data_IF_192543397695
#
_entry.id   IF_192543397695
#
_cell.length_a   1.000
_cell.length_b   1.000
_cell.length_c   1.000
_cell.angle_alpha   90.00
_cell.angle_beta   90.00
_cell.angle_gamma   90.00
#
_symmetry.space_group_name_H-M   'P 1'
#
loop_
_entity.id
_entity.type
_entity.pdbx_description
1 polymer ?
#
# COMPACT_ATOMS: atom_id res chain seq x y z
N UNK A 1 1.18 2.07 1.21
CA UNK A 1 0.75 3.27 1.32
C UNK A 1 0.59 3.87 2.75
N UNK A 2 0.32 3.35 3.89
CA UNK A 2 -0.14 3.38 5.33
C UNK A 2 0.65 4.41 6.17
N UNK A 3 2.06 3.93 5.88
CA UNK A 3 3.26 4.76 6.61
C UNK A 3 3.70 5.93 5.57
N UNK A 4 3.02 6.21 4.57
CA UNK A 4 2.99 7.33 3.52
C UNK A 4 1.86 8.30 4.24
N UNK A 5 0.77 7.96 4.43
CA UNK A 5 -0.31 8.54 5.38
C UNK A 5 -0.42 8.86 6.66
N UNK A 6 0.30 8.38 7.10
CA UNK A 6 0.76 8.66 8.78
C UNK A 6 1.79 9.59 8.62
N UNK A 7 3.09 9.44 8.01
CA UNK A 7 3.99 10.42 7.65
C UNK A 7 3.66 11.62 6.92
N UNK A 8 2.53 11.61 6.08
CA UNK A 8 2.01 13.18 5.94
C UNK A 8 1.02 13.81 6.95
N UNK A 9 -0.01 12.80 7.53
CA UNK A 9 -0.23 13.75 8.74
C UNK A 9 0.61 13.93 9.77
N UNK A 10 1.43 13.58 9.90
CA UNK A 10 2.45 13.63 11.07
C UNK A 10 3.33 15.37 10.65
N UNK A 11 3.33 14.84 8.87
CA UNK A 11 4.31 16.33 8.44
C UNK A 11 2.89 17.51 8.60
N UNK A 12 1.91 17.26 8.35
CA UNK A 12 0.93 18.47 8.42
C UNK A 12 0.41 19.02 9.56
N UNK A 13 0.72 17.70 10.70
CA UNK A 13 0.59 18.49 12.05
C UNK A 13 2.13 19.57 12.32
N UNK A 14 2.72 18.95 12.38
CA UNK A 14 3.87 19.64 12.42
C UNK A 14 4.67 20.61 11.93
N UNK A 15 3.54 21.68 10.45
CA UNK A 15 3.71 22.28 9.71
C UNK A 15 4.38 22.35 8.46
N UNK A 16 5.18 20.85 8.11
CA UNK A 16 5.73 20.59 7.52
C UNK A 16 5.07 20.30 6.00
N UNK A 17 5.59 21.37 4.91
CA UNK A 17 4.65 21.39 3.56
C UNK A 17 6.16 20.71 2.55
N UNK A 18 6.85 19.53 3.23
CA UNK A 18 8.30 19.34 1.93
C UNK A 18 7.05 18.57 0.99
N UNK A 19 6.21 17.99 1.23
CA UNK A 19 5.20 17.24 0.22
C UNK A 19 4.18 18.15 -0.63
N UNK A 20 4.79 17.98 -2.40
CA UNK A 20 3.35 18.89 -3.03
C UNK A 20 2.54 17.81 -3.41
N UNK A 21 2.23 16.51 -3.27
CA UNK A 21 1.34 15.79 -3.29
C UNK A 21 1.67 14.31 -2.86
N UNK A 22 0.73 13.69 -2.86
CA UNK A 22 0.98 11.97 -2.63
C UNK A 22 0.21 10.83 -3.41
N UNK A 23 0.99 9.93 -3.68
CA UNK A 23 0.34 8.94 -4.02
C UNK A 23 0.17 7.35 -3.72
N UNK A 24 -0.85 7.48 -3.19
CA UNK A 24 -1.79 5.68 -2.44
C UNK A 24 -2.09 4.69 -3.31
N UNK A 25 -1.35 3.64 -3.49
CA UNK A 25 -1.28 2.34 -3.84
C UNK A 25 -1.67 0.98 -3.34
N UNK A 26 -3.01 0.40 -4.05
CA UNK A 26 -3.48 -0.55 -2.75
C UNK A 26 -3.45 -0.28 -1.40
N UNK A 27 -3.20 0.90 -0.93
CA UNK A 27 -2.92 1.73 0.51
C UNK A 27 -4.40 1.36 1.72
N UNK A 28 -4.03 0.92 2.36
CA UNK A 28 -5.93 0.88 3.71
C UNK A 28 -4.87 1.89 4.72
N UNK A 29 -6.10 2.86 4.74
CA UNK A 29 -5.62 3.57 6.24
C UNK A 29 -6.60 3.15 7.12
N UNK A 30 -7.65 2.53 6.63
CA UNK A 30 -9.41 2.31 8.17
C UNK A 30 -8.64 0.22 7.69
N UNK A 31 -8.59 0.14 8.98
CA UNK A 31 -8.42 -1.72 9.04
C UNK A 31 -9.95 -2.77 9.56
N UNK A 32 -10.73 -1.93 9.61
CA UNK A 32 -11.78 -2.64 10.35
C UNK A 32 -12.41 -3.85 8.88
N UNK A 33 -12.06 -3.07 7.73
CA UNK A 33 -12.53 -4.32 6.84
C UNK A 33 -11.15 -4.21 5.67
N UNK A 34 -10.04 -4.79 6.99
CA UNK A 34 -8.63 -5.08 5.83
C UNK A 34 -8.54 -6.22 5.63
N UNK A 35 -9.65 -6.92 4.64
CA UNK A 35 -9.87 -8.02 4.22
C UNK A 35 -9.59 -9.20 4.57
N UNK A 36 -9.07 -10.41 4.03
CA UNK A 36 -8.95 -11.75 4.79
C UNK A 36 -7.76 -11.96 5.88
N UNK A 37 -7.12 -10.95 5.69
CA UNK A 37 -5.67 -10.52 7.09
C UNK A 37 -6.55 -10.35 8.57
N UNK A 38 -7.72 -9.88 8.59
CA UNK A 38 -8.11 -9.99 9.93
C UNK A 38 -9.04 -11.07 10.61
N UNK A 39 -9.21 -11.71 9.69
CA UNK A 39 -9.70 -13.79 10.01
C UNK A 39 -8.32 -14.27 10.89
N UNK A 40 -6.80 -13.85 10.75
CA UNK A 40 -5.59 -13.92 11.00
C UNK A 40 -5.05 -13.24 12.13
N UNK A 41 -5.83 -12.37 12.19
CA UNK A 41 -5.44 -11.27 13.84
C UNK A 41 -6.00 -10.97 14.87
N UNK A 42 -6.00 -12.18 16.01
CA UNK A 42 -6.73 -11.80 17.14
C UNK A 42 -5.17 -11.63 18.11
N UNK A 43 -5.45 -11.11 19.71
CA UNK A 43 -4.78 -10.60 20.52
C UNK A 43 -3.21 -11.88 20.88
N UNK A 44 -3.93 -13.08 20.94
CA UNK A 44 -2.92 -14.32 21.37
C UNK A 44 -1.98 -14.56 20.45
N UNK A 45 -2.08 -14.59 18.88
CA UNK A 45 -1.43 -14.28 17.97
C UNK A 45 -0.59 -13.38 17.18
N UNK A 46 -0.88 -11.61 17.86
CA UNK A 46 0.10 -10.94 17.92
C UNK A 46 1.05 -10.85 18.75
N UNK A 47 0.31 -11.19 20.11
CA UNK A 47 1.22 -11.49 21.30
C UNK A 47 1.96 -12.62 21.09
N UNK A 48 1.92 -13.80 20.92
CA UNK A 48 2.49 -14.40 20.21
C UNK A 48 4.02 -14.21 18.95
N UNK A 49 3.36 -13.25 18.06
CA UNK A 49 4.49 -12.55 17.35
C UNK A 49 5.47 -11.73 18.20
N UNK A 50 4.89 -11.03 18.84
CA UNK A 50 5.50 -9.65 19.69
C UNK A 50 6.61 -10.85 20.22
N UNK A 51 6.06 -11.89 21.16
CA UNK A 51 7.22 -13.03 22.04
C UNK A 51 8.57 -13.09 21.57
N UNK A 52 8.14 -13.76 20.11
CA UNK A 52 8.76 -14.06 18.93
C UNK A 52 10.19 -13.21 19.11
N UNK A 53 9.63 -11.95 18.34
CA UNK A 53 10.50 -10.53 17.96
C UNK A 53 11.43 -10.15 18.90
N UNK A 54 10.59 -9.92 20.37
CA UNK A 54 11.12 -9.82 21.38
C UNK A 54 12.81 -10.45 21.87
N UNK A 55 12.77 -11.64 21.49
CA UNK A 55 14.07 -11.83 21.97
C UNK A 55 15.10 -12.19 20.95
N UNK A 56 14.95 -11.70 19.03
CA UNK A 56 15.43 -11.75 18.28
C UNK A 56 15.58 -10.53 17.82
N UNK A 57 14.73 -9.65 18.18
CA UNK A 57 14.98 -8.01 17.68
C UNK A 57 14.19 -8.08 16.12
N UNK A 58 13.73 -9.07 15.86
CA UNK A 58 13.08 -9.26 14.13
C UNK A 58 12.33 -10.30 13.76
N UNK A 59 11.62 -10.78 13.41
CA UNK A 59 10.89 -12.07 12.66
C UNK A 59 11.96 -12.44 10.94
N UNK A 60 12.62 -13.45 10.99
CA UNK A 60 13.29 -14.01 10.54
C UNK A 60 12.50 -14.81 8.98
N UNK A 61 12.60 -15.04 7.90
CA UNK A 61 12.08 -15.47 6.97
C UNK A 61 10.79 -16.95 6.64
N UNK A 62 11.64 -18.05 7.85
CA UNK A 62 10.84 -19.32 8.26
C UNK A 62 9.83 -18.98 9.26
N UNK A 63 10.04 -18.38 9.92
CA UNK A 63 9.00 -17.94 11.18
C UNK A 63 7.81 -17.17 10.86
N UNK A 64 8.18 -16.51 9.87
CA UNK A 64 6.98 -15.79 9.20
C UNK A 64 6.33 -16.44 8.40
N UNK A 65 7.43 -17.57 7.45
CA UNK A 65 6.04 -18.36 7.11
C UNK A 65 5.50 -19.39 7.28
N UNK A 66 6.13 -19.70 8.57
CA UNK A 66 5.52 -20.73 9.20
C UNK A 66 4.43 -19.90 10.76
N UNK A 67 4.46 -18.93 10.81
CA UNK A 67 2.98 -18.21 11.25
C UNK A 67 2.30 -18.65 10.53
N UNK A 68 1.75 -17.75 8.92
CA UNK A 68 1.33 -17.70 7.89
C UNK A 68 0.74 -19.19 7.30
N UNK A 69 1.74 -20.29 7.84
CA UNK A 69 1.55 -21.59 7.65
C UNK A 69 0.66 -22.66 8.41
N UNK A 70 0.77 -21.98 9.47
CA UNK A 70 0.23 -22.94 10.78
C UNK A 70 -1.77 -22.24 10.50
N UNK A 71 -1.58 -20.56 9.98
CA UNK A 71 -2.59 -20.02 10.18
C UNK A 71 -3.10 -20.35 8.65
N UNK A 72 -3.20 -20.60 7.70
CA UNK A 72 -3.89 -20.73 6.52
C UNK A 72 -3.08 -21.60 5.39
N UNK A 73 -3.33 -23.18 6.03
CA UNK A 73 -3.47 -24.58 5.98
C UNK A 73 -3.61 -24.74 4.44
N UNK A 74 -5.29 -24.32 4.35
CA UNK A 74 -6.16 -24.30 3.05
C UNK A 74 -6.07 -24.08 1.77
N UNK A 75 -5.36 -22.22 1.28
CA UNK A 75 -5.26 -21.64 0.43
C UNK A 75 -3.47 -22.13 -0.26
N UNK A 76 -2.97 -22.17 1.23
CA UNK A 76 -1.44 -22.11 0.40
C UNK A 76 -0.55 -23.88 0.32
N UNK A 77 -1.49 -24.87 0.91
CA UNK A 77 -0.89 -25.68 1.07
C UNK A 77 -1.94 -26.97 -0.09
N UNK A 78 -3.23 -26.55 0.49
CA UNK A 78 -4.04 -27.62 -0.44
C UNK A 78 -4.36 -26.90 -2.20
N UNK A 79 -5.03 -26.00 -1.65
CA UNK A 79 -4.83 -25.17 -3.31
C UNK A 79 -3.26 -25.72 -4.59
N UNK A 80 -2.50 -25.34 -4.06
CA UNK A 80 -0.90 -25.42 -4.44
C UNK A 80 -0.68 -27.10 -4.89
N UNK A 81 -1.20 -27.84 -3.56
CA UNK A 81 -1.53 -29.69 -4.04
C UNK A 81 -2.01 -29.65 -5.22
N UNK A 82 -3.33 -29.35 -5.14
CA UNK A 82 -4.33 -29.31 -6.20
C UNK A 82 -4.21 -29.25 -7.71
N UNK A 83 -3.35 -27.91 -7.89
CA UNK A 83 -2.77 -27.53 -8.81
C UNK A 83 -1.46 -28.45 -9.56
N UNK A 84 -0.57 -28.38 -8.67
CA UNK A 84 0.52 -29.33 -8.86
C UNK A 84 0.12 -30.67 -8.67
N UNK A 85 -0.37 -31.67 -7.84
CA UNK A 85 0.13 -32.75 -8.00
C UNK A 85 -1.24 -33.57 -8.85
N UNK A 86 -2.70 -32.82 -8.59
CA UNK A 86 -3.99 -33.37 -9.76
C UNK A 86 -4.01 -32.81 -10.76
N UNK A 87 -3.72 -31.60 -11.22
CA UNK A 87 -3.72 -30.91 -12.57
C UNK A 87 -2.27 -31.28 -13.30
N UNK A 88 -1.16 -31.51 -12.71
CA UNK A 88 -0.44 -31.89 -13.19
C UNK A 88 0.65 -30.21 -13.82
N UNK A 89 -0.10 -29.47 -13.20
CA UNK A 89 0.36 -27.87 -13.70
C UNK A 89 1.71 -27.60 -12.91
N UNK A 90 2.93 -27.34 -13.69
CA UNK A 90 4.10 -26.87 -12.92
C UNK A 90 3.72 -25.19 -12.53
N UNK A 91 4.57 -25.16 -11.50
CA UNK A 91 4.58 -23.51 -11.16
C UNK A 91 5.94 -23.09 -12.11
N UNK A 92 5.77 -22.43 -13.28
CA UNK A 92 6.95 -21.84 -13.87
C UNK A 92 7.00 -20.32 -12.93
N UNK A 93 8.23 -20.10 -12.44
CA UNK A 93 8.68 -18.99 -11.97
C UNK A 93 7.97 -17.61 -12.40
N UNK A 94 7.01 -16.66 -11.81
CA UNK A 94 7.05 -15.71 -12.53
C UNK A 94 7.65 -14.50 -12.07
N UNK A 95 8.18 -13.07 -12.63
CA UNK A 95 8.65 -12.06 -11.93
C UNK A 95 8.19 -11.66 -10.79
N UNK A 96 7.00 -11.85 -10.33
CA UNK A 96 5.93 -11.45 -9.37
C UNK A 96 6.44 -12.38 -8.22
N UNK A 97 6.34 -13.85 -8.85
CA UNK A 97 6.18 -14.58 -7.55
C UNK A 97 7.86 -14.99 -6.97
N UNK A 98 9.14 -14.71 -7.71
CA UNK A 98 10.40 -14.44 -7.68
C UNK A 98 10.70 -13.05 -6.80
N UNK A 99 10.16 -11.66 -6.80
CA UNK A 99 10.00 -10.93 -6.15
C UNK A 99 9.06 -11.36 -4.89
N UNK A 100 8.03 -11.56 -4.84
CA UNK A 100 6.95 -12.18 -3.05
C UNK A 100 8.04 -13.45 -2.62
N UNK A 101 9.19 -14.30 -3.39
CA UNK A 101 9.63 -14.74 -2.38
C UNK A 101 11.09 -13.93 -1.47
N UNK A 102 11.04 -12.99 -2.00
CA UNK A 102 12.61 -12.39 -1.72
C UNK A 102 11.84 -11.27 -0.45
N UNK A 103 11.72 -11.57 0.48
CA UNK A 103 11.52 -11.19 1.73
C UNK A 103 12.30 -10.10 2.77
N UNK A 104 11.45 -9.36 3.19
CA UNK A 104 12.57 -8.45 4.11
C UNK A 104 12.53 -8.39 5.55
N UNK A 105 13.16 -8.29 6.37
CA UNK A 105 13.14 -8.46 8.13
C UNK A 105 12.71 -6.85 8.31
N UNK A 106 12.06 -7.10 9.14
CA UNK A 106 10.99 -5.82 9.53
C UNK A 106 11.66 -5.38 11.33
N UNK A 107 12.53 -4.46 11.64
CA UNK A 107 12.40 -4.12 13.69
C UNK A 107 11.15 -4.43 14.37
N UNK A 108 11.45 -5.12 15.36
CA UNK A 108 10.45 -5.37 15.78
C UNK A 108 9.36 -4.94 16.34
N UNK A 109 9.62 -3.34 16.95
CA UNK A 109 9.38 -2.52 17.94
C UNK A 109 8.45 -1.99 16.12
N UNK A 110 8.48 -1.47 15.31
CA UNK A 110 7.93 -1.17 13.72
C UNK A 110 6.83 -1.84 13.38
N UNK A 111 7.06 -3.21 13.78
CA UNK A 111 6.19 -4.55 13.17
C UNK A 111 5.08 -4.79 14.51
N UNK A 112 5.83 -4.44 15.55
CA UNK A 112 4.16 -5.02 16.70
C UNK A 112 3.24 -3.87 16.75
N UNK A 113 4.22 -2.27 16.75
CA UNK A 113 3.52 -1.29 16.50
C UNK A 113 2.61 -0.91 15.53
N UNK A 114 2.84 -1.73 14.41
CA UNK A 114 1.74 -1.57 12.96
C UNK A 114 0.56 -2.67 13.10
N UNK A 115 1.25 -4.03 13.79
CA UNK A 115 -0.01 -4.98 14.04
C UNK A 115 -0.79 -4.87 14.79
N UNK A 116 -0.56 -4.49 16.26
CA UNK A 116 -1.10 -4.23 17.40
C UNK A 116 -2.23 -2.75 17.25
N UNK A 117 -1.75 -1.18 16.82
CA UNK A 117 -1.81 0.12 16.39
C UNK A 117 -2.58 -0.19 15.31
N UNK A 118 -2.41 -0.89 14.19
CA UNK A 118 -3.28 -0.60 12.78
C UNK A 118 -4.35 -1.24 12.96
N UNK A 119 -3.81 -3.00 12.76
CA UNK A 119 -4.55 -3.75 12.20
C UNK A 119 -5.49 -4.22 13.57
N UNK A 120 -5.06 -4.58 14.69
CA UNK A 120 -5.93 -4.78 15.49
C UNK A 120 -6.85 -3.73 16.59
N UNK A 121 -6.37 -2.88 16.53
CA UNK A 121 -6.72 -1.88 17.28
C UNK A 121 -7.61 -0.86 16.28
N UNK A 122 -6.97 -0.52 15.06
CA UNK A 122 -7.70 0.59 14.07
C UNK A 122 -7.29 1.83 14.79
N UNK A 123 -6.01 2.10 15.23
CA UNK A 123 -5.93 3.26 16.17
C UNK A 123 -6.26 4.30 15.42
N UNK A 124 -5.30 4.34 14.01
CA UNK A 124 -5.36 5.80 12.98
C UNK A 124 -6.46 6.53 12.46
N UNK A 125 -7.63 5.85 12.32
CA UNK A 125 -8.79 6.07 11.94
C UNK A 125 -9.55 6.34 12.82
N UNK A 126 -9.67 5.35 14.27
CA UNK A 126 -10.31 5.83 15.29
C UNK A 126 -9.17 7.03 16.56
N UNK A 127 -8.85 7.99 15.62
CA UNK A 127 -8.40 9.26 15.82
C UNK A 127 -7.73 9.33 17.31
N UNK A 128 -6.52 8.15 17.30
CA UNK A 128 -5.93 7.89 18.86
C UNK A 128 -4.17 7.35 18.38
N UNK A 129 -3.89 7.20 17.06
CA UNK A 129 -2.34 7.02 17.07
C UNK A 129 -1.92 8.12 16.75
N UNK A 130 -0.65 7.94 17.80
CA UNK A 130 0.17 8.79 18.07
C UNK A 130 1.26 8.55 17.55
N UNK A 131 2.31 9.71 16.88
CA UNK A 131 3.70 9.86 16.69
C UNK A 131 4.19 10.28 17.80
N UNK A 132 5.51 10.28 17.89
CA UNK A 132 6.24 10.54 19.18
C UNK A 132 5.26 11.39 19.96
N UNK A 133 4.96 10.73 20.56
CA UNK A 133 3.50 10.98 21.75
C UNK A 133 2.32 11.73 21.15
N UNK A 134 2.63 12.58 20.15
CA UNK A 134 1.38 13.47 19.78
C UNK A 134 0.52 12.90 18.95
N UNK A 135 -0.60 12.87 19.05
CA UNK A 135 -1.86 12.27 18.34
C UNK A 135 -1.63 12.80 16.43
N UNK A 136 -1.89 11.93 15.58
CA UNK A 136 -2.17 12.38 14.18
C UNK A 136 -3.54 12.14 14.24
N UNK A 137 -4.33 12.95 12.95
CA UNK A 137 -5.13 12.89 11.80
C UNK A 137 -5.06 12.91 10.27
N UNK A 138 -5.94 11.74 9.91
CA UNK A 138 -5.51 12.15 8.34
C UNK A 138 -6.21 13.32 7.73
N UNK A 139 -7.42 14.32 8.43
CA UNK A 139 -7.78 14.89 8.21
C UNK A 139 -7.00 16.18 7.76
N UNK A 140 -5.53 15.92 8.25
CA UNK A 140 -4.72 17.35 8.58
C UNK A 140 -3.72 17.67 7.12
N UNK A 141 -4.20 16.06 6.10
CA UNK A 141 -3.29 16.08 4.92
C UNK A 141 -4.06 16.92 4.20
N UNK A 142 -3.11 18.22 3.91
CA UNK A 142 -3.80 19.43 2.89
C UNK A 142 -3.29 18.83 1.17
N UNK A 143 -2.18 18.17 0.94
CA UNK A 143 -2.09 17.55 -0.05
C UNK A 143 -2.92 17.40 -0.69
N UNK A 144 -2.58 17.00 -2.62
CA UNK A 144 -4.03 16.76 -3.37
C UNK A 144 -2.61 14.79 -3.01
N UNK A 145 -4.59 13.85 -3.24
CA UNK A 145 -4.24 12.47 -3.62
C UNK A 145 -4.38 12.07 -4.61
N UNK A 146 -3.59 10.90 -4.74
CA UNK A 146 -3.94 10.18 -6.10
C UNK A 146 -4.22 8.48 -5.69
N UNK A 147 -5.19 8.07 -5.23
CA UNK A 147 -5.37 6.92 -4.91
C UNK A 147 -6.02 5.63 -5.47
N UNK A 148 -5.43 4.86 -5.43
CA UNK A 148 -5.77 3.22 -6.80
C UNK A 148 -5.94 2.73 -5.78
N UNK A 149 -7.53 1.61 -5.99
CA UNK A 149 -7.55 0.21 -5.19
C UNK A 149 -7.64 -0.59 -6.63
N UNK A 150 -7.75 -1.87 -6.14
CA UNK A 150 -8.00 -2.84 -6.93
C UNK A 150 -9.65 -3.68 -7.33
N UNK A 151 -10.03 -4.09 -8.26
CA UNK A 151 -11.29 -4.57 -8.64
C UNK A 151 -11.10 -6.16 -7.49
N UNK A 152 -10.19 -6.53 -7.69
CA UNK A 152 -9.65 -8.06 -7.34
C UNK A 152 -9.14 -8.58 -6.14
N UNK A 153 -8.67 -7.15 -5.03
CA UNK A 153 -8.26 -7.16 -4.40
C UNK A 153 -8.36 -7.77 -3.05
N UNK A 154 -8.18 -9.11 -2.50
CA UNK A 154 -7.93 -9.50 -1.19
C UNK A 154 -7.09 -9.04 -0.72
N UNK A 155 -5.77 -8.51 -0.24
CA UNK A 155 -4.81 -8.39 0.49
C UNK A 155 -5.58 -6.45 0.88
N UNK A 156 -6.03 -5.99 0.25
CA UNK A 156 -6.60 -4.46 0.14
C UNK A 156 -8.16 -3.82 -0.61
N UNK A 157 -8.82 -4.36 -0.07
CA UNK A 157 -10.10 -4.42 -0.60
C UNK A 157 -10.26 -3.04 -1.22
N UNK A 158 -10.71 -2.88 -2.17
CA UNK A 158 -11.21 -1.20 -2.73
C UNK A 158 -11.80 -0.38 -2.04
N UNK A 159 -12.56 -1.34 -1.65
CA UNK A 159 -13.71 -0.27 -0.52
C UNK A 159 -13.16 -0.02 0.65
N UNK A 160 -12.10 -0.48 1.43
CA UNK A 160 -11.17 -0.17 2.38
C UNK A 160 -10.36 0.82 2.16
N UNK A 161 -10.06 0.73 0.94
CA UNK A 161 -8.63 1.95 0.21
C UNK A 161 -9.47 3.06 -0.01
N UNK A 162 -10.38 2.96 -0.08
CA UNK A 162 -11.56 4.01 -0.70
C UNK A 162 -12.09 5.04 0.58
N UNK A 163 -12.22 4.33 1.32
CA UNK A 163 -12.44 4.62 2.91
C UNK A 163 -11.48 5.87 3.42
N UNK A 164 -10.29 5.74 2.83
CA UNK A 164 -9.28 7.04 3.38
C UNK A 164 -10.50 8.82 2.51
N UNK A 165 -11.08 8.80 1.26
CA UNK A 165 -11.72 9.87 0.99
C UNK A 165 -12.71 9.67 2.30
N UNK A 166 -13.27 9.31 3.07
CA UNK A 166 -14.06 9.59 4.68
C UNK A 166 -12.46 10.09 6.22
N UNK A 167 -11.84 10.39 5.63
CA UNK A 167 -11.03 10.37 6.79
C UNK A 167 -10.05 11.78 6.38
N UNK A 168 -10.33 12.00 4.82
CA UNK A 168 -9.63 13.39 4.45
C UNK A 168 -10.33 14.21 3.57
N UNK A 169 -10.14 15.54 3.81
CA UNK A 169 -10.71 16.32 3.48
C UNK A 169 -9.95 17.25 1.76
N UNK A 170 -9.05 16.83 1.34
CA UNK A 170 -7.88 17.67 0.34
C UNK A 170 -8.74 16.35 -0.81
N UNK A 171 -8.27 17.53 -1.80
CA UNK A 171 -8.47 17.21 -3.04
C UNK A 171 -8.12 16.00 -3.64
N UNK A 172 -8.63 14.70 -3.92
CA UNK A 172 -8.83 13.65 -4.06
C UNK A 172 -8.83 13.11 -5.51
N UNK A 173 -8.17 12.57 -6.30
CA UNK A 173 -8.65 11.37 -7.43
C UNK A 173 -8.20 9.88 -7.10
N UNK A 174 -9.44 9.19 -7.24
CA UNK A 174 -9.80 7.65 -7.09
C UNK A 174 -9.79 7.13 -8.51
N UNK A 175 -8.64 6.32 -8.77
CA UNK A 175 -8.81 5.25 -9.77
C UNK A 175 -8.93 3.74 -8.98
N UNK A 176 -10.18 3.25 -9.83
CA UNK A 176 -10.30 1.49 -9.55
C UNK A 176 -9.94 0.98 -10.70
N UNK A 177 -8.95 0.12 -10.61
CA UNK A 177 -8.13 -0.89 -12.26
C UNK A 177 -8.91 -2.33 -12.05
N UNK A 178 -8.77 -2.43 -13.03
CA UNK A 178 -9.03 -4.02 -13.10
C UNK A 178 -7.66 -5.15 -12.57
N UNK A 179 -7.80 -6.08 -11.63
CA UNK A 179 -7.00 -7.04 -11.47
C UNK A 179 -6.84 -7.12 -9.82
N UNK A 180 -5.79 -7.83 -9.08
CA UNK A 180 -5.64 -8.19 -8.15
C UNK A 180 -4.67 -7.11 -7.75
N UNK A 181 -4.21 -7.80 -6.32
CA UNK A 181 -3.31 -6.67 -5.81
C UNK A 181 -2.28 -6.10 -6.44
N UNK A 182 -1.12 -6.72 -7.10
CA UNK A 182 -0.20 -6.89 -7.87
C UNK A 182 -0.11 -6.40 -9.39
N UNK A 183 -1.59 -7.44 -9.81
CA UNK A 183 -1.88 -7.53 -10.99
C UNK A 183 -2.80 -5.83 -11.72
N UNK A 184 -3.67 -5.43 -10.56
CA UNK A 184 -4.34 -4.31 -11.16
C UNK A 184 -2.72 -3.14 -11.00
N UNK A 185 -2.00 -3.21 -10.43
CA UNK A 185 -1.31 -2.01 -9.94
C UNK A 185 -0.33 -1.58 -11.60
N UNK A 186 0.56 -3.22 -11.31
CA UNK A 186 1.32 -3.17 -12.72
C UNK A 186 0.23 -3.08 -13.61
N UNK A 187 0.14 -2.38 -14.49
CA UNK A 187 -0.57 -2.01 -15.86
C UNK A 187 -0.24 -1.37 -16.34
N UNK A 188 0.99 -2.17 -17.10
CA UNK A 188 1.57 -1.14 -18.30
C UNK A 188 0.72 -0.82 -19.22
N UNK A 189 0.53 0.20 -20.37
CA UNK A 189 0.21 0.51 -21.20
C UNK A 189 0.45 0.07 -22.80
N UNK A 190 -0.81 -0.63 -23.13
CA UNK A 190 -0.42 -1.30 -24.67
C UNK A 190 -1.05 -3.11 -24.48
N UNK A 191 -1.12 -3.44 -22.54
CA UNK A 191 -1.92 -4.92 -22.54
C UNK A 191 -3.01 -4.66 -22.35
N UNK A 192 -3.35 -6.03 -23.43
CA UNK A 192 -5.18 -6.07 -23.83
C UNK A 192 -6.34 -6.42 -22.65
N UNK A 193 -6.92 -6.29 -22.36
CA UNK A 193 -8.33 -6.47 -21.82
C UNK A 193 -8.02 -5.60 -20.23
N UNK A 194 -7.52 -4.67 -20.22
CA UNK A 194 -7.21 -3.54 -18.99
C UNK A 194 -7.92 -2.54 -19.00
N UNK A 195 -9.09 -2.57 -17.43
CA UNK A 195 -9.84 -1.19 -17.72
C UNK A 195 -9.79 -0.55 -16.52
N UNK A 196 -9.75 1.15 -16.22
CA UNK A 196 -9.80 1.39 -15.23
C UNK A 196 -11.19 2.57 -14.90
N UNK A 197 -12.07 2.66 -13.74
CA UNK A 197 -12.42 4.17 -13.55
C UNK A 197 -11.78 4.58 -12.73
N UNK A 198 -12.28 6.21 -12.90
CA UNK A 198 -11.44 7.22 -12.37
C UNK A 198 -12.80 8.71 -11.86
N UNK A 199 -12.20 8.77 -10.93
CA UNK A 199 -13.43 10.20 -10.36
C UNK A 199 -12.37 10.76 -9.43
N UNK A 200 -13.30 11.57 -9.76
CA UNK A 200 -12.23 13.04 -8.86
C UNK A 200 -13.63 13.79 -8.05
N UNK A 201 -13.25 13.99 -6.51
CA UNK A 201 -13.77 14.72 -5.21
C UNK A 201 -12.89 15.88 -5.05
N UNK A 202 -13.51 16.71 -5.70
CA UNK A 202 -13.07 17.95 -5.12
C UNK A 202 -12.65 18.60 -3.56
N UNK A 203 -11.92 19.39 -3.18
CA UNK A 203 -12.07 19.60 -1.48
C UNK A 203 -13.39 20.13 -1.12
N UNK A 204 -14.06 19.73 0.21
CA UNK A 204 -15.13 20.35 0.66
C UNK A 204 -16.35 19.61 -0.13
N UNK A 205 -16.18 18.79 -0.86
CA UNK A 205 -16.95 17.99 -1.72
C UNK A 205 -18.03 16.77 -0.76
N UNK A 206 -19.14 16.52 -0.74
CA UNK A 206 -19.60 15.43 0.37
C UNK A 206 -19.03 14.00 -0.21
N UNK A 207 -19.22 13.46 0.90
CA UNK A 207 -18.49 12.12 0.68
C UNK A 207 -19.81 11.29 -0.11
N UNK A 208 -19.22 10.41 -0.92
CA UNK A 208 -19.74 9.26 -1.71
C UNK A 208 -19.31 8.01 -1.11
N UNK A 209 -20.43 6.96 -1.16
CA UNK A 209 -19.98 5.92 -1.01
C UNK A 209 -19.31 4.94 -2.09
N UNK A 210 -18.67 4.01 -1.63
CA UNK A 210 -18.05 3.39 -2.83
C UNK A 210 -18.96 2.69 -3.90
N UNK A 211 -19.66 2.27 -3.76
CA UNK A 211 -20.63 1.33 -4.07
C UNK A 211 -21.38 2.26 -5.40
N UNK A 212 -22.22 3.38 -4.56
CA UNK A 212 -22.48 4.74 -5.59
C UNK A 212 -21.53 5.56 -6.42
N UNK A 213 -20.05 5.46 -5.72
CA UNK A 213 -18.75 5.62 -6.33
C UNK A 213 -18.47 5.17 -7.89
N UNK A 214 -18.52 4.18 -7.42
CA UNK A 214 -18.41 2.99 -8.55
C UNK A 214 -19.65 2.98 -9.88
N UNK A 215 -21.04 3.02 -9.28
CA UNK A 215 -21.94 3.22 -10.07
C UNK A 215 -21.59 4.48 -11.30
N UNK A 216 -20.98 5.31 -10.52
CA UNK A 216 -21.08 6.79 -11.39
C UNK A 216 -20.16 7.16 -12.55
N UNK A 217 -19.14 5.97 -12.31
CA UNK A 217 -17.85 6.46 -13.26
C UNK A 217 -17.67 5.28 -14.48
N UNK A 218 -18.15 5.58 -14.97
CA UNK A 218 -18.03 4.53 -16.18
C UNK A 218 -16.18 3.77 -16.73
N UNK A 219 -16.45 2.66 -16.90
CA UNK A 219 -14.98 2.15 -16.93
C UNK A 219 -14.59 2.45 -18.24
N UNK A 220 -13.11 2.85 -18.23
CA UNK A 220 -12.35 3.08 -19.62
C UNK A 220 -11.11 2.35 -19.86
N UNK A 221 -10.95 1.61 -21.31
CA UNK A 221 -10.27 0.64 -21.21
C UNK A 221 -8.93 1.25 -21.44
N UNK A 222 -8.12 0.36 -21.37
CA UNK A 222 -6.46 0.20 -21.27
C UNK A 222 -5.78 0.59 -19.20
N UNK A 223 -4.55 0.55 -19.47
CA UNK A 223 -3.66 1.45 -18.31
C UNK A 223 -4.35 2.99 -17.62
N UNK A 224 -4.35 3.01 -16.67
CA UNK A 224 -4.52 3.80 -15.86
C UNK A 224 -3.10 4.98 -15.67
N UNK A 225 -2.02 4.30 -15.80
CA UNK A 225 -0.86 4.93 -15.76
C UNK A 225 -0.57 6.49 -16.57
N UNK A 226 -0.99 6.34 -18.03
CA UNK A 226 -1.09 7.77 -18.07
C UNK A 226 -2.12 8.70 -17.48
N UNK A 227 -3.18 8.58 -16.62
CA UNK A 227 -3.88 9.32 -16.08
C UNK A 227 -3.16 9.70 -14.74
N UNK A 228 -1.59 9.04 -13.98
CA UNK A 228 -1.33 9.16 -13.12
C UNK A 228 -0.30 10.13 -13.59
N UNK A 229 0.26 10.04 -14.92
CA UNK A 229 1.44 10.82 -15.90
C UNK A 229 1.12 12.50 -15.88
N UNK A 230 -0.48 12.08 -16.12
CA UNK A 230 -1.32 13.24 -16.32
C UNK A 230 -1.32 14.30 -14.98
N UNK A 231 -1.84 13.75 -14.02
CA UNK A 231 -1.85 14.10 -12.53
C UNK A 231 -0.35 14.61 -12.15
N UNK A 232 0.41 13.80 -12.28
CA UNK A 232 1.46 14.39 -11.35
C UNK A 232 2.43 15.55 -12.30
N UNK A 233 2.24 15.61 -13.55
CA UNK A 233 2.67 16.83 -14.23
C UNK A 233 1.90 18.15 -14.11
N UNK A 234 -0.01 18.08 -13.56
CA UNK A 234 -0.71 19.08 -13.30
C UNK A 234 0.05 19.53 -11.31
N UNK A 235 0.59 18.56 -10.93
CA UNK A 235 1.11 18.77 -9.54
C UNK A 235 2.38 18.88 -9.38
N UNK A 236 3.46 19.36 -10.48
CA UNK A 236 4.70 19.42 -10.74
C UNK A 236 5.02 20.77 -11.00
N UNK A 237 5.80 21.23 -10.35
CA UNK A 237 6.61 22.74 -11.00
C UNK A 237 7.09 23.24 -12.91
N UNK A 238 6.13 22.10 -13.42
CA UNK A 238 6.92 22.51 -14.90
C UNK A 238 7.41 21.40 -15.25
N UNK A 239 8.02 21.73 -16.41
CA UNK A 239 9.10 21.07 -17.29
C UNK A 239 10.74 21.76 -17.44
N UNK A 240 11.75 21.22 -17.32
CA UNK A 240 13.07 21.74 -17.13
C UNK A 240 14.06 20.70 -17.80
N UNK A 241 14.98 21.58 -17.76
CA UNK A 241 16.45 20.78 -18.48
C UNK A 241 17.15 19.51 -17.57
N UNK A 242 16.77 18.18 -18.13
CA UNK A 242 17.05 16.99 -17.11
C UNK A 242 18.37 17.52 -16.21
N UNK A 243 18.69 17.46 -14.78
CA UNK A 243 19.28 17.32 -14.32
C UNK A 243 20.76 16.55 -14.23
N UNK A 244 22.13 16.81 -14.04
CA UNK A 244 23.16 15.63 -13.83
C UNK A 244 22.43 14.44 -12.54
N UNK A 245 23.44 13.46 -12.60
CA UNK A 245 23.30 12.64 -11.76
C UNK A 245 24.21 13.16 -10.18
N UNK A 246 23.44 13.32 -9.18
CA UNK A 246 23.75 14.04 -7.76
C UNK A 246 23.75 15.55 -7.84
N UNK A 247 24.03 15.84 -6.51
CA UNK A 247 24.54 16.94 -6.29
C UNK A 247 25.44 16.74 -5.57
N UNK A 248 26.48 16.78 -5.68
CA UNK A 248 28.14 17.00 -4.95
C UNK A 248 28.20 18.35 -4.27
N UNK A 249 27.60 19.61 -4.96
CA UNK A 249 27.66 21.13 -4.09
C UNK A 249 26.70 20.75 -2.92
N UNK A 250 25.68 20.11 -2.70
CA UNK A 250 24.58 20.37 -1.93
C UNK A 250 24.91 18.93 -0.80
N UNK A 251 26.37 18.24 -1.47
CA UNK A 251 26.75 17.24 -0.18
C UNK A 251 25.93 15.44 -0.64
N UNK A 252 25.37 15.67 -1.34
CA UNK A 252 24.88 14.32 -2.21
C UNK A 252 25.54 13.56 -3.55
N UNK A 253 26.80 13.51 -3.13
CA UNK A 253 27.68 12.90 -4.74
C UNK A 253 26.65 11.59 -4.78
N UNK A 254 27.22 10.98 -6.05
CA UNK A 254 26.55 9.66 -6.43
C UNK A 254 27.68 8.46 -5.66
N UNK A 255 26.79 7.87 -5.27
CA UNK A 255 27.52 6.77 -4.77
C UNK A 255 27.95 5.34 -5.27
N UNK A 256 26.78 5.04 -5.87
CA UNK A 256 27.11 3.10 -7.27
C UNK A 256 26.20 3.68 -7.94
N UNK A 257 26.02 2.59 -8.95
CA UNK A 257 25.07 2.59 -9.89
C UNK A 257 23.51 1.65 -9.33
N UNK A 258 22.52 2.82 -9.76
CA UNK A 258 21.37 1.66 -9.14
C UNK A 258 21.31 -0.03 -10.16
N UNK A 259 20.98 -0.89 -9.32
CA UNK A 259 19.62 -0.79 -8.05
C UNK A 259 20.53 -0.62 -6.65
N UNK A 260 22.17 -0.59 -6.37
CA UNK A 260 22.55 -0.52 -5.27
C UNK A 260 22.35 -1.50 -4.77
N UNK A 261 23.17 -1.42 -3.24
CA UNK A 261 23.66 -2.66 -2.29
C UNK A 261 22.60 -3.57 -1.60
N UNK A 262 21.76 -2.94 -0.86
CA UNK A 262 20.50 -3.16 -0.10
C UNK A 262 19.58 -3.88 -0.84
N UNK A 263 19.45 -3.49 -2.04
CA UNK A 263 18.23 -4.66 -2.46
C UNK A 263 18.56 -6.17 -2.68
N UNK A 264 20.33 -6.48 -2.68
CA UNK A 264 20.93 -7.59 -2.87
C UNK A 264 21.22 -8.18 -1.33
N UNK A 265 20.63 -7.66 -0.06
CA UNK A 265 20.83 -8.16 1.14
C UNK A 265 19.65 -9.37 1.31
N UNK A 266 20.03 -10.46 2.11
CA UNK A 266 19.02 -11.46 2.47
C UNK A 266 19.15 -11.60 3.68
#
# INVERSE_FOLDING_TARGET
GTILAIAAATMARDGDARLASATLMAAQVDFVEAGELLLFLDESQVAFLEDLMWAQGYLDRPQMARAFAAIRAEDLIYSRAVQRYFLGKQDLPTDIGVWNADTTRMPARMHSEYLRGLFLENRLTAGRFAVEGRVIALKDIAVPLFVVGTEQDHIAPWRSVYKLALFTDCDLTFVLTKGGHNGGILSEPGHEARHYRIGHRPKDALYLGPDAWCARHVPREGSWWPELSAWLARNSSGKVDPPGMGAPELGYPALADAPGSYVHQT
#
